data_IF_968513059031
#
_entry.id   IF_968513059031
#
_cell.length_a   1.000
_cell.length_b   1.000
_cell.length_c   1.000
_cell.angle_alpha   90.00
_cell.angle_beta   90.00
_cell.angle_gamma   90.00
#
_symmetry.space_group_name_H-M   'P 1'
#
loop_
_entity.id
_entity.type
_entity.pdbx_description
1 polymer ?
#
# COMPACT_ATOMS: atom_id res chain seq x y z
N UNK A 1 28.10 -8.58 3.66
CA UNK A 1 27.65 -7.65 2.56
C UNK A 1 25.62 -7.51 3.25
N UNK A 2 25.35 -8.07 3.27
CA UNK A 2 23.85 -8.22 3.89
C UNK A 2 23.39 -7.42 4.81
N UNK A 3 24.55 -7.58 6.03
CA UNK A 3 24.47 -6.65 7.50
C UNK A 3 24.06 -5.15 7.23
N UNK A 4 25.49 -4.88 6.09
CA UNK A 4 25.61 -3.06 5.64
C UNK A 4 24.00 -2.74 4.65
N UNK A 5 23.79 -3.64 3.87
CA UNK A 5 22.93 -3.46 3.36
C UNK A 5 21.31 -3.26 4.45
N UNK A 6 21.49 -4.12 5.20
CA UNK A 6 19.92 -3.99 5.96
C UNK A 6 20.30 -2.18 6.82
N UNK A 7 21.32 -2.54 7.72
CA UNK A 7 21.60 -1.16 8.37
C UNK A 7 21.18 0.18 7.55
N UNK A 8 21.67 0.33 6.26
CA UNK A 8 21.66 1.20 5.38
C UNK A 8 20.32 1.46 4.69
N UNK A 9 19.46 0.25 4.92
CA UNK A 9 17.78 0.43 4.48
C UNK A 9 16.59 0.98 6.02
N UNK A 10 17.60 0.19 7.07
CA UNK A 10 16.86 0.71 7.89
C UNK A 10 17.07 1.94 8.19
N UNK A 11 17.96 2.68 8.24
CA UNK A 11 18.26 4.05 8.34
C UNK A 11 17.78 4.62 7.78
N UNK A 12 17.59 4.89 6.45
CA UNK A 12 16.67 5.65 5.40
C UNK A 12 15.16 5.31 5.65
N UNK A 13 15.09 4.04 5.84
CA UNK A 13 13.62 4.22 6.70
C UNK A 13 13.48 4.71 7.68
N UNK A 14 13.89 4.86 8.92
CA UNK A 14 14.18 5.84 10.11
C UNK A 14 13.93 7.01 9.71
N UNK A 15 14.78 7.36 8.84
CA UNK A 15 14.61 8.55 8.16
C UNK A 15 13.20 9.30 7.83
N UNK A 16 13.09 8.46 7.11
CA UNK A 16 11.38 8.64 5.82
C UNK A 16 10.65 8.48 7.25
N UNK A 17 10.14 7.88 7.96
CA UNK A 17 8.94 7.59 8.92
C UNK A 17 9.34 8.85 10.51
N UNK A 18 10.80 9.42 10.05
CA UNK A 18 10.83 10.37 11.38
C UNK A 18 9.50 11.55 11.53
N UNK A 19 8.86 11.71 12.25
CA UNK A 19 8.21 12.72 12.75
C UNK A 19 8.65 14.75 12.37
N UNK A 20 9.55 14.78 13.12
CA UNK A 20 10.72 15.95 12.63
C UNK A 20 11.28 16.68 11.01
N UNK A 21 10.23 16.70 10.58
CA UNK A 21 10.31 17.14 8.88
C UNK A 21 11.16 18.24 8.61
N UNK A 22 11.32 19.30 10.09
CA UNK A 22 12.44 20.45 9.36
C UNK A 22 13.63 19.75 9.60
N UNK A 23 14.00 18.94 10.83
CA UNK A 23 15.34 18.58 10.89
C UNK A 23 15.79 17.29 9.90
N UNK A 24 14.73 16.86 10.02
CA UNK A 24 15.39 15.32 8.88
C UNK A 24 14.60 15.89 7.52
N UNK A 25 15.08 16.53 6.98
CA UNK A 25 14.70 16.91 5.05
C UNK A 25 14.92 15.57 4.26
N UNK A 26 13.75 15.51 3.78
CA UNK A 26 13.99 13.83 2.65
C UNK A 26 14.68 14.53 1.67
N UNK A 27 14.24 15.21 1.03
CA UNK A 27 15.05 16.08 -0.44
C UNK A 27 16.42 16.10 -0.28
N UNK A 28 16.67 16.59 0.86
CA UNK A 28 18.66 17.05 1.31
C UNK A 28 19.51 15.85 1.44
N UNK A 29 18.99 14.62 1.90
CA UNK A 29 19.38 13.72 2.18
C UNK A 29 20.62 13.09 1.14
N UNK A 30 21.82 13.04 0.96
CA UNK A 30 22.45 12.46 0.49
C UNK A 30 22.65 11.16 0.59
N UNK A 31 22.00 10.34 0.05
CA UNK A 31 22.52 8.97 -0.22
C UNK A 31 23.17 8.13 -0.66
N UNK A 32 23.98 9.14 -1.96
CA UNK A 32 24.96 8.66 -2.55
C UNK A 32 26.11 8.75 -1.51
N UNK A 33 26.88 9.28 -0.51
CA UNK A 33 27.63 9.62 -0.02
C UNK A 33 27.72 8.92 1.56
N UNK A 34 26.42 8.68 2.08
CA UNK A 34 25.51 7.66 3.11
C UNK A 34 26.14 6.34 2.65
N UNK A 35 25.80 5.83 1.48
CA UNK A 35 25.82 4.53 0.91
C UNK A 35 27.26 4.29 0.97
N UNK A 36 28.33 5.49 0.38
CA UNK A 36 29.68 4.99 0.63
C UNK A 36 30.51 5.03 1.75
N UNK A 37 29.73 5.71 3.38
CA UNK A 37 30.11 5.20 4.72
C UNK A 37 29.55 4.31 5.29
N UNK A 38 28.61 4.07 4.75
CA UNK A 38 28.15 2.43 4.61
C UNK A 38 28.95 1.12 3.98
N UNK A 39 29.75 1.60 3.17
CA UNK A 39 30.78 0.35 2.64
C UNK A 39 30.37 -0.20 1.42
N UNK A 40 29.06 0.22 1.37
CA UNK A 40 27.98 -0.62 -0.18
C UNK A 40 28.98 -0.29 -1.59
N UNK A 41 29.04 -1.80 -2.27
CA UNK A 41 29.41 -2.03 -3.18
C UNK A 41 28.39 -1.27 -4.57
N UNK A 42 27.32 -1.99 -4.04
CA UNK A 42 26.29 -2.14 -4.63
C UNK A 42 24.49 -1.20 -4.08
N UNK A 43 24.42 0.12 -4.57
CA UNK A 43 22.93 0.46 -4.16
C UNK A 43 21.99 -0.93 -3.96
N UNK A 44 20.52 -0.48 -2.78
CA UNK A 44 20.29 -1.53 -2.56
C UNK A 44 18.60 -1.27 -3.58
N UNK A 45 17.89 -2.06 -4.48
CA UNK A 45 17.12 -1.84 -5.77
C UNK A 45 15.60 -1.56 -4.31
N UNK A 46 15.49 -0.87 -3.35
CA UNK A 46 14.65 -0.91 -2.51
C UNK A 46 13.88 0.61 -3.37
N UNK A 47 12.14 0.54 -2.87
CA UNK A 47 11.55 1.82 -3.61
C UNK A 47 11.89 3.41 -3.24
N UNK A 48 12.36 3.10 -2.28
CA UNK A 48 13.00 4.34 -1.41
C UNK A 48 14.40 5.16 -2.64
N UNK A 49 15.47 4.35 -2.84
CA UNK A 49 16.55 4.56 -3.83
C UNK A 49 16.35 4.54 -5.03
N UNK A 50 14.72 3.91 -5.17
CA UNK A 50 14.68 3.96 -7.11
C UNK A 50 13.69 5.08 -7.49
N UNK A 51 13.27 5.78 -6.50
CA UNK A 51 12.11 6.84 -6.92
C UNK A 51 12.66 8.26 -7.49
N UNK A 52 14.05 8.09 -7.57
CA UNK A 52 15.05 9.21 -8.17
C UNK A 52 14.96 10.28 -7.62
N UNK A 53 14.31 10.49 -6.48
CA UNK A 53 14.22 11.41 -5.78
C UNK A 53 14.72 12.59 -4.43
N UNK A 54 15.96 11.63 -4.48
CA UNK A 54 17.36 11.95 -3.61
C UNK A 54 18.62 11.57 -4.95
N UNK A 55 19.37 12.51 -4.20
CA UNK A 55 20.68 12.83 -5.18
C UNK A 55 21.91 11.51 -4.93
N UNK A 56 21.95 10.90 -5.79
CA UNK A 56 22.59 9.89 -5.87
C UNK A 56 24.40 9.96 -5.97
N UNK A 57 24.29 11.62 -5.80
CA UNK A 57 25.70 12.18 -6.73
C UNK A 57 26.73 11.69 -5.32
N UNK A 58 28.10 11.19 -5.47
CA UNK A 58 29.09 10.53 -4.94
C UNK A 58 28.93 9.11 -4.29
N UNK A 59 27.75 8.48 -5.09
CA UNK A 59 28.13 6.78 -5.09
C UNK A 59 28.61 6.32 -6.50
N UNK A 60 29.61 5.62 -5.89
CA UNK A 60 30.45 5.31 -6.99
C UNK A 60 30.54 3.28 -6.96
N UNK A 61 29.68 3.38 -8.01
CA UNK A 61 29.19 1.12 -8.09
C UNK A 61 30.41 0.83 -8.25
N UNK A 62 31.03 -0.59 -7.64
CA UNK A 62 31.99 -1.14 -8.20
C UNK A 62 31.29 -2.12 -9.07
N UNK A 63 31.12 -2.68 -10.16
CA UNK A 63 30.71 -3.10 -11.39
C UNK A 63 31.29 -4.66 -11.54
N UNK A 64 32.35 -4.91 -11.10
CA UNK A 64 33.03 -6.17 -11.29
C UNK A 64 32.96 -7.09 -10.61
N UNK A 65 32.37 -7.10 -9.52
CA UNK A 65 31.62 -7.66 -8.14
C UNK A 65 30.45 -8.56 -8.62
N UNK A 66 30.32 -9.63 -8.46
CA UNK A 66 28.94 -10.79 -8.58
C UNK A 66 28.86 -10.65 -6.91
N UNK A 67 28.26 -10.47 -5.91
CA UNK A 67 27.68 -10.05 -4.44
C UNK A 67 27.36 -11.54 -4.41
N UNK A 68 26.54 -12.20 -5.19
CA UNK A 68 25.98 -13.66 -5.16
C UNK A 68 26.97 -14.93 -4.88
N UNK A 69 28.04 -14.89 -5.99
CA UNK A 69 29.30 -15.53 -6.13
C UNK A 69 29.84 -15.59 -5.48
N UNK A 70 30.00 -14.59 -3.92
CA UNK A 70 31.06 -14.34 -2.97
C UNK A 70 30.65 -15.62 -1.78
N UNK A 71 30.87 -16.71 -1.61
CA UNK A 71 30.35 -17.82 -0.77
C UNK A 71 30.86 -17.00 0.72
N UNK A 72 30.13 -17.43 1.59
CA UNK A 72 30.66 -17.29 3.11
C UNK A 72 31.75 -18.48 3.55
N UNK A 73 32.72 -17.82 4.31
CA UNK A 73 33.93 -19.12 5.07
C UNK A 73 33.18 -19.80 5.82
N UNK A 74 32.01 -19.63 6.57
CA UNK A 74 30.82 -20.54 7.41
C UNK A 74 30.11 -21.47 6.82
N UNK A 75 30.20 -22.88 6.64
CA UNK A 75 28.99 -23.48 5.99
C UNK A 75 27.61 -23.62 6.14
N UNK A 76 27.39 -23.21 7.67
CA UNK A 76 26.29 -23.10 8.76
C UNK A 76 25.83 -21.93 8.19
N UNK A 77 26.39 -20.72 7.99
CA UNK A 77 25.59 -19.28 7.94
C UNK A 77 25.39 -19.47 5.92
N UNK A 78 26.49 -19.85 5.44
CA UNK A 78 26.30 -20.04 3.65
C UNK A 78 24.63 -21.46 3.50
N UNK A 79 24.42 -22.35 4.45
CA UNK A 79 23.24 -22.85 4.10
C UNK A 79 22.16 -21.90 4.38
N UNK A 80 21.93 -21.56 5.61
CA UNK A 80 21.04 -19.96 5.93
C UNK A 80 21.31 -19.55 4.61
N UNK A 81 22.44 -19.04 4.29
CA UNK A 81 21.92 -17.41 3.26
C UNK A 81 21.19 -18.41 1.92
N UNK A 82 21.28 -19.59 1.41
CA UNK A 82 20.91 -20.10 0.55
C UNK A 82 19.53 -20.80 0.70
N UNK A 83 18.96 -21.02 1.82
CA UNK A 83 17.73 -20.95 2.18
C UNK A 83 16.62 -20.33 2.21
N UNK A 84 17.50 -18.61 2.57
CA UNK A 84 16.91 -17.41 2.53
C UNK A 84 16.86 -16.65 1.12
N UNK A 85 17.87 -16.83 0.36
CA UNK A 85 17.73 -16.77 -1.20
C UNK A 85 16.71 -17.33 -1.86
N UNK A 86 16.30 -18.83 -1.86
CA UNK A 86 15.09 -19.44 -2.56
C UNK A 86 14.26 -19.18 -1.94
N UNK A 87 14.06 -18.93 -0.70
CA UNK A 87 12.53 -18.29 0.41
C UNK A 87 12.45 -16.94 -0.49
N UNK A 88 13.33 -16.21 -1.04
CA UNK A 88 13.41 -15.00 -1.84
C UNK A 88 12.93 -14.91 -2.76
N UNK A 89 13.61 -16.03 -3.95
CA UNK A 89 12.94 -16.35 -5.22
C UNK A 89 11.47 -17.17 -5.28
N UNK A 90 11.42 -17.44 -4.43
CA UNK A 90 9.80 -17.90 -4.31
C UNK A 90 8.86 -17.34 -3.89
N UNK A 91 8.71 -15.88 -3.27
CA UNK A 91 8.24 -15.08 -2.49
C UNK A 91 8.41 -13.83 -3.72
N UNK A 92 9.12 -13.97 -4.82
CA UNK A 92 9.11 -12.98 -5.28
C UNK A 92 7.81 -13.70 -7.21
N UNK A 93 7.93 -15.07 -6.91
CA UNK A 93 7.44 -15.59 -8.23
C UNK A 93 5.78 -15.57 -7.57
N UNK A 94 5.82 -15.98 -6.21
CA UNK A 94 4.76 -15.85 -5.61
C UNK A 94 3.86 -14.31 -5.57
N UNK A 95 4.18 -13.42 -5.93
CA UNK A 95 3.59 -11.98 -6.05
C UNK A 95 3.00 -11.97 -6.90
N UNK A 96 1.69 -12.05 -7.28
CA UNK A 96 0.93 -12.08 -8.18
C UNK A 96 1.33 -10.42 -9.06
N UNK A 97 1.47 -10.19 -9.71
CA UNK A 97 1.78 -8.61 -10.50
C UNK A 97 0.33 -8.00 -10.70
N UNK A 98 0.66 -6.15 -9.01
CA UNK A 98 -1.10 -6.25 -9.50
C UNK A 98 -1.47 -6.20 -10.54
N UNK A 99 -2.80 -6.93 -10.64
CA UNK A 99 -3.39 -6.91 -12.01
C UNK A 99 -4.29 -5.32 -11.49
N UNK A 100 -3.94 -4.65 -12.24
CA UNK A 100 -5.22 -3.31 -12.44
C UNK A 100 -6.55 -3.50 -12.46
N UNK A 101 -7.94 -3.70 -11.94
CA UNK A 101 -8.73 -3.89 -11.09
C UNK A 101 -9.73 -4.11 -12.67
N UNK A 102 -9.78 -4.48 -13.39
CA UNK A 102 -10.56 -4.78 -14.45
C UNK A 102 -12.12 -4.24 -13.99
N UNK A 103 -12.98 -3.05 -14.09
CA UNK A 103 -14.05 -2.98 -13.91
C UNK A 103 -14.89 -3.66 -15.17
N UNK A 104 -15.06 -4.79 -14.30
CA UNK A 104 -16.22 -5.59 -14.99
C UNK A 104 -17.16 -5.82 -14.00
N UNK A 105 -18.62 -5.25 -13.64
CA UNK A 105 -19.25 -5.73 -12.95
C UNK A 105 -19.96 -6.90 -13.29
N UNK A 106 -20.05 -8.00 -12.24
CA UNK A 106 -20.53 -8.72 -12.55
C UNK A 106 -20.24 -9.51 -10.99
N UNK A 107 -21.23 -9.87 -10.32
CA UNK A 107 -21.57 -10.20 -8.73
C UNK A 107 -21.74 -11.68 -8.59
N UNK A 108 -20.18 -12.12 -8.44
CA UNK A 108 -20.01 -13.68 -7.82
C UNK A 108 -20.04 -13.26 -6.39
N UNK A 109 -20.86 -14.10 -5.46
CA UNK A 109 -20.93 -14.33 -4.06
C UNK A 109 -19.77 -14.35 -3.35
N UNK A 110 -19.12 -13.31 -2.99
CA UNK A 110 -17.85 -13.39 -2.46
C UNK A 110 -17.84 -13.64 -0.63
N UNK A 111 -17.27 -14.75 -0.57
CA UNK A 111 -17.27 -15.90 0.22
C UNK A 111 -17.05 -14.16 1.59
N UNK A 112 -17.90 -14.44 2.55
CA UNK A 112 -18.39 -13.28 4.12
C UNK A 112 -16.85 -13.19 4.74
N UNK A 113 -16.02 -12.44 4.18
CA UNK A 113 -14.54 -12.14 4.85
C UNK A 113 -15.29 -10.91 6.06
N UNK A 114 -14.79 -11.25 7.17
CA UNK A 114 -15.03 -9.93 8.33
C UNK A 114 -14.75 -8.86 7.53
N UNK A 115 -15.69 -8.32 7.59
CA UNK A 115 -15.66 -6.71 7.19
C UNK A 115 -14.86 -5.88 8.67
N UNK A 116 -14.04 -5.32 8.77
CA UNK A 116 -13.12 -4.63 10.02
C UNK A 116 -14.19 -3.19 10.08
N UNK A 117 -14.02 -3.08 11.47
CA UNK A 117 -14.97 -1.70 11.84
C UNK A 117 -15.32 -0.64 11.23
N UNK A 118 -13.65 -0.11 10.79
CA UNK A 118 -13.97 1.29 9.73
C UNK A 118 -14.35 0.72 8.71
N UNK A 119 -14.20 -0.20 7.55
CA UNK A 119 -15.02 -0.76 6.38
C UNK A 119 -16.73 -0.53 6.63
N UNK A 120 -17.38 -1.33 8.14
CA UNK A 120 -19.05 -1.37 8.45
C UNK A 120 -19.03 0.31 8.04
N UNK A 121 -18.89 1.11 9.32
CA UNK A 121 -19.15 2.35 9.41
C UNK A 121 -19.14 3.23 7.75
N UNK A 122 -18.21 2.81 6.78
CA UNK A 122 -18.43 3.24 5.34
C UNK A 122 -19.89 2.74 4.67
N UNK A 123 -19.90 1.53 4.92
CA UNK A 123 -20.82 0.87 4.02
C UNK A 123 -21.92 1.59 4.84
N UNK A 124 -22.16 1.50 5.96
CA UNK A 124 -23.37 2.37 6.82
C UNK A 124 -23.54 3.69 6.01
N UNK A 125 -22.67 4.43 6.11
CA UNK A 125 -22.61 5.95 5.46
C UNK A 125 -23.12 6.00 3.57
N UNK A 126 -23.24 5.07 3.06
CA UNK A 126 -23.03 4.93 1.52
C UNK A 126 -24.40 4.27 1.61
N UNK A 127 -24.98 3.52 2.07
CA UNK A 127 -26.45 2.56 2.70
C UNK A 127 -27.51 4.02 2.81
N UNK A 128 -27.27 4.76 4.09
CA UNK A 128 -27.83 5.64 4.66
C UNK A 128 -28.26 7.10 3.40
N UNK A 129 -26.95 7.44 2.59
CA UNK A 129 -26.83 8.33 1.49
C UNK A 129 -27.99 8.20 0.54
N UNK A 130 -27.69 6.41 -0.05
CA UNK A 130 -28.55 5.99 -1.11
C UNK A 130 -30.47 6.42 -0.65
N UNK A 131 -30.42 5.78 0.81
CA UNK A 131 -31.47 5.81 1.04
C UNK A 131 -32.62 6.94 1.16
N UNK A 132 -31.73 8.54 1.75
CA UNK A 132 -32.04 9.16 1.75
C UNK A 132 -32.11 10.34 0.14
N UNK A 133 -31.33 9.56 -1.26
CA UNK A 133 -31.71 10.16 -2.57
C UNK A 133 -33.08 9.49 -2.76
N UNK A 134 -33.26 8.33 -2.31
CA UNK A 134 -34.55 7.43 -2.82
C UNK A 134 -35.83 8.37 -2.48
N UNK A 135 -35.65 8.59 -1.02
CA UNK A 135 -37.05 9.44 -0.30
C UNK A 135 -37.03 10.88 -0.87
N UNK A 136 -36.21 11.46 -1.77
CA UNK A 136 -35.98 12.94 -2.13
C UNK A 136 -36.39 13.05 -3.36
N UNK A 137 -36.23 11.71 -3.83
CA UNK A 137 -36.83 11.33 -5.14
C UNK A 137 -38.57 11.32 -5.20
N UNK A 138 -38.68 10.46 -4.31
CA UNK A 138 -40.13 10.31 -4.11
C UNK A 138 -40.69 11.69 -3.53
N UNK A 139 -40.13 12.39 -2.37
CA UNK A 139 -40.43 14.13 -2.21
C UNK A 139 -41.05 14.63 -3.19
N UNK A 140 -39.90 14.61 -4.16
CA UNK A 140 -40.15 15.46 -5.69
C UNK A 140 -41.16 15.20 -6.16
N UNK A 141 -41.77 13.73 -6.34
CA UNK A 141 -42.70 13.00 -6.79
C UNK A 141 -44.07 13.54 -6.54
N UNK A 142 -44.26 13.44 -5.35
CA UNK A 142 -45.25 14.25 -4.14
C UNK A 142 -45.27 15.50 -4.74
N UNK A 143 -44.37 16.48 -4.12
CA UNK A 143 -44.57 17.61 -4.85
C UNK A 143 -45.10 18.42 -6.16
N UNK A 144 -44.80 17.07 -7.06
CA UNK A 144 -45.39 17.11 -8.59
C UNK A 144 -46.61 16.82 -9.15
N UNK A 145 -47.15 16.15 -7.70
CA UNK A 145 -48.30 15.72 -7.60
C UNK A 145 -48.51 14.44 -8.78
N UNK A 146 -47.58 13.51 -8.49
CA UNK A 146 -48.15 12.23 -9.34
C UNK A 146 -47.36 11.17 -8.46
N UNK A 147 -47.93 10.92 -6.70
CA UNK A 147 -47.71 10.29 -6.02
C UNK A 147 -48.31 10.77 -4.79
N UNK A 148 -49.72 10.39 -4.31
CA UNK A 148 -50.34 10.93 -2.95
C UNK A 148 -49.45 10.88 -1.76
N UNK A 149 -49.75 11.47 -0.54
CA UNK A 149 -49.27 11.48 0.56
C UNK A 149 -49.71 9.99 1.36
N UNK A 150 -50.21 9.01 0.94
CA UNK A 150 -50.71 8.03 1.36
C UNK A 150 -49.84 7.02 0.91
N UNK A 151 -49.23 6.89 -0.23
CA UNK A 151 -48.43 6.44 -1.38
C UNK A 151 -47.37 6.64 -0.69
N UNK A 152 -46.94 7.81 -0.71
CA UNK A 152 -45.59 8.14 -0.22
C UNK A 152 -45.44 8.01 0.81
N UNK A 153 -46.02 7.87 1.96
CA UNK A 153 -45.70 7.64 3.45
C UNK A 153 -45.45 5.58 3.59
N UNK A 154 -46.40 5.24 2.50
CA UNK A 154 -46.11 3.16 2.26
C UNK A 154 -45.01 3.20 1.46
N UNK A 155 -44.40 4.07 0.79
CA UNK A 155 -42.83 4.07 0.18
C UNK A 155 -41.47 4.25 1.21
N UNK A 156 -41.90 5.41 1.72
CA UNK A 156 -41.30 5.44 2.71
C UNK A 156 -40.71 4.80 4.12
N UNK A 157 -41.92 4.23 4.13
CA UNK A 157 -42.37 3.04 5.43
C UNK A 157 -42.37 4.11 6.53
N UNK A 158 -42.95 5.43 6.50
CA UNK A 158 -43.19 6.19 7.58
C UNK A 158 -44.77 5.87 7.93
N UNK A 159 -45.21 5.12 7.68
CA UNK A 159 -46.57 4.66 7.38
C UNK A 159 -47.40 5.00 9.19
N UNK A 160 -47.21 4.43 10.15
CA UNK A 160 -46.87 4.46 11.71
C UNK A 160 -46.66 5.83 11.88
N UNK A 161 -46.40 6.80 11.40
CA UNK A 161 -46.19 8.39 11.70
C UNK A 161 -47.10 9.49 11.32
N UNK A 162 -48.07 8.80 10.51
CA UNK A 162 -49.22 9.30 9.97
C UNK A 162 -50.63 9.17 10.56
#
# INVERSE_FOLDING_TARGET
MEKGVRAFVSFIRAYKEHHCSYIFRWKELEIGKLAMGYGLLQLPGTPEVKLHSLSTEGFTPVEDINLEDIKYKDKSREKQRQKNLRAKKEAQQKVPKPQKPNKNPNPAPAAMKKKTAKQRRTAQTIEDEDELAREYRLLKKLKRGAIDEDEFAKLTGTEDLL
#
